data_IF_379449238113
#
_entry.id   IF_379449238113
#
_cell.length_a   1.000
_cell.length_b   1.000
_cell.length_c   1.000
_cell.angle_alpha   90.00
_cell.angle_beta   90.00
_cell.angle_gamma   90.00
#
_symmetry.space_group_name_H-M   'P 1'
#
loop_
_entity.id
_entity.type
_entity.pdbx_description
1 polymer ?
#
# COMPACT_ATOMS: atom_id res chain seq x y z
N UNK A 1 3.57 -11.35 20.95
CA UNK A 1 2.88 -12.08 20.22
C UNK A 1 4.17 -11.77 19.28
N UNK A 2 5.15 -12.88 18.72
CA UNK A 2 6.58 -12.51 17.51
C UNK A 2 5.30 -11.74 16.26
N UNK A 3 5.55 -10.39 16.04
CA UNK A 3 5.24 -10.19 14.61
C UNK A 3 5.03 -11.24 13.39
N UNK A 4 4.01 -11.46 12.90
CA UNK A 4 4.11 -12.12 11.78
C UNK A 4 4.53 -11.63 10.39
N UNK A 5 5.21 -12.57 9.30
CA UNK A 5 5.80 -12.12 8.43
C UNK A 5 5.27 -11.26 7.40
N UNK A 6 4.02 -10.71 7.51
CA UNK A 6 2.78 -10.13 6.60
C UNK A 6 3.09 -8.47 7.50
N UNK A 7 3.31 -8.40 9.33
CA UNK A 7 3.55 -7.92 9.71
C UNK A 7 5.19 -7.04 9.69
N UNK A 8 5.90 -7.68 9.67
CA UNK A 8 7.02 -7.15 9.39
C UNK A 8 7.23 -6.43 8.19
N UNK A 9 6.70 -7.38 7.04
CA UNK A 9 6.83 -6.81 5.52
C UNK A 9 6.09 -5.61 5.23
N UNK A 10 4.51 -5.47 5.94
CA UNK A 10 4.11 -4.25 5.88
C UNK A 10 4.59 -2.96 6.66
N UNK A 11 5.26 -3.79 7.88
CA UNK A 11 5.68 -1.67 8.74
C UNK A 11 6.84 -1.85 7.74
N UNK A 12 7.87 -2.34 7.18
CA UNK A 12 8.92 -1.81 6.26
C UNK A 12 8.84 -1.82 5.22
N UNK A 13 8.05 -1.59 4.35
CA UNK A 13 7.85 -1.65 3.09
C UNK A 13 6.49 -0.16 2.56
N UNK A 14 5.92 -0.16 4.03
CA UNK A 14 5.08 1.01 4.08
C UNK A 14 5.33 2.55 3.46
N UNK A 15 6.74 2.61 4.09
CA UNK A 15 7.97 4.07 3.72
C UNK A 15 7.63 4.10 1.90
N UNK A 16 7.41 2.85 0.99
CA UNK A 16 7.34 3.36 -0.27
C UNK A 16 6.48 4.24 -1.11
N UNK A 17 5.53 4.85 0.06
CA UNK A 17 4.33 5.71 -0.38
C UNK A 17 3.25 5.14 -1.83
N UNK A 18 3.30 3.79 -1.66
CA UNK A 18 2.15 3.07 -2.69
C UNK A 18 1.52 2.08 -1.77
N UNK A 19 0.46 2.65 -0.33
CA UNK A 19 -0.43 2.31 0.24
C UNK A 19 0.11 0.38 0.85
N UNK A 20 -0.57 0.42 1.28
CA UNK A 20 -0.50 -1.59 2.01
C UNK A 20 0.22 -2.34 1.44
N UNK A 21 1.32 -2.88 1.97
CA UNK A 21 1.86 -3.70 0.85
C UNK A 21 0.89 -5.14 1.01
N UNK A 22 0.96 -6.20 0.57
CA UNK A 22 0.64 -7.31 0.51
C UNK A 22 1.96 -8.74 0.01
N UNK A 23 2.13 -9.54 0.94
CA UNK A 23 2.82 -10.47 1.08
C UNK A 23 2.45 -11.82 0.44
N UNK A 24 1.23 -11.61 0.16
CA UNK A 24 0.33 -12.74 -0.95
C UNK A 24 -0.41 -11.82 -1.93
N UNK A 25 0.15 -11.65 -2.57
CA UNK A 25 -0.34 -10.61 -3.97
C UNK A 25 -1.19 -11.41 -5.08
N UNK A 26 -0.76 -12.61 -4.86
CA UNK A 26 -1.01 -13.69 -5.70
C UNK A 26 -2.93 -13.65 -5.42
N UNK A 27 -4.38 -13.51 -6.26
CA UNK A 27 -5.60 -13.89 -5.53
C UNK A 27 -5.88 -15.20 -5.25
N UNK A 28 -6.83 -15.84 -4.23
CA UNK A 28 -7.02 -16.53 -3.59
C UNK A 28 -7.67 -17.58 -4.52
N UNK A 29 -7.58 -18.96 -5.02
CA UNK A 29 -8.01 -20.07 -5.63
C UNK A 29 -9.80 -20.03 -4.96
N UNK A 30 -10.02 -20.03 -4.51
CA UNK A 30 -11.36 -19.72 -3.68
C UNK A 30 -12.67 -18.96 -3.96
N UNK A 31 -11.73 -17.95 -4.64
CA UNK A 31 -12.29 -16.48 -5.46
C UNK A 31 -13.00 -17.10 -6.64
N UNK A 32 -14.01 -16.45 -6.67
CA UNK A 32 -14.66 -16.50 -8.39
C UNK A 32 -13.61 -16.63 -9.60
N UNK A 33 -13.76 -17.02 -10.61
CA UNK A 33 -12.84 -16.72 -11.85
C UNK A 33 -12.29 -15.87 -11.95
N UNK A 34 -13.41 -14.96 -12.40
CA UNK A 34 -13.28 -13.70 -12.58
C UNK A 34 -12.21 -12.70 -11.63
N UNK A 35 -12.55 -13.17 -10.80
CA UNK A 35 -11.41 -12.62 -9.39
C UNK A 35 -10.26 -12.99 -9.70
N UNK A 36 -9.59 -14.68 -9.50
CA UNK A 36 -8.42 -15.45 -10.17
C UNK A 36 -8.44 -14.59 -11.10
N UNK A 37 -8.96 -14.54 -12.00
CA UNK A 37 -8.78 -13.55 -13.36
C UNK A 37 -8.00 -12.30 -13.36
N UNK A 38 -8.57 -11.21 -12.85
CA UNK A 38 -8.35 -9.58 -12.24
C UNK A 38 -7.76 -9.47 -11.22
N UNK A 39 -7.79 -10.18 -10.24
CA UNK A 39 -7.32 -10.07 -9.01
C UNK A 39 -8.16 -9.08 -8.10
N UNK A 40 -7.82 -8.42 -7.33
CA UNK A 40 -8.65 -7.67 -6.36
C UNK A 40 -9.10 -6.24 -6.93
N UNK A 41 -10.33 -5.72 -6.48
CA UNK A 41 -10.78 -4.60 -7.43
C UNK A 41 -11.34 -3.45 -6.24
N UNK A 42 -11.62 -2.41 -7.14
CA UNK A 42 -11.79 -1.39 -6.04
C UNK A 42 -13.11 -1.61 -5.61
N UNK A 43 -13.96 -1.01 -4.58
CA UNK A 43 -14.71 -1.53 -3.54
C UNK A 43 -14.43 -2.81 -2.42
N UNK A 44 -13.50 -3.51 -2.68
CA UNK A 44 -13.44 -4.57 -2.67
C UNK A 44 -13.17 -4.35 -0.42
N UNK A 45 -14.20 -5.35 -0.04
CA UNK A 45 -14.30 -5.16 1.72
C UNK A 45 -13.38 -6.40 2.29
N UNK A 46 -12.29 -6.29 2.85
CA UNK A 46 -11.77 -8.16 3.59
C UNK A 46 -11.12 -7.58 4.35
N UNK A 47 -10.01 -8.68 5.00
CA UNK A 47 -9.06 -8.76 6.00
C UNK A 47 -7.88 -9.00 5.67
N UNK A 48 -6.74 -8.26 5.96
CA UNK A 48 -5.44 -9.38 5.67
C UNK A 48 -5.05 -10.68 6.11
N UNK A 49 -4.68 -11.58 6.28
CA UNK A 49 -4.48 -12.48 7.04
C UNK A 49 -2.91 -12.53 7.59
N UNK A 50 -2.89 -13.30 8.47
CA UNK A 50 -1.30 -13.43 9.08
C UNK A 50 -0.05 -13.42 7.83
N UNK A 51 -0.60 -14.51 6.76
CA UNK A 51 0.41 -14.84 5.52
C UNK A 51 0.56 -13.69 4.71
N UNK A 52 -0.31 -12.45 4.72
CA UNK A 52 -0.77 -11.26 3.84
C UNK A 52 -1.83 -11.37 2.81
N UNK A 53 -2.66 -12.55 2.71
CA UNK A 53 -3.19 -12.53 1.59
C UNK A 53 -4.57 -11.83 2.24
N UNK A 54 -4.66 -10.95 1.19
CA UNK A 54 -6.23 -10.62 1.20
C UNK A 54 -7.29 -11.13 1.14
N UNK A 55 -8.17 -11.68 2.27
CA UNK A 55 -9.61 -12.47 2.14
C UNK A 55 -10.46 -11.42 1.63
N UNK A 56 -11.11 -11.09 0.46
CA UNK A 56 -12.19 -10.21 0.13
C UNK A 56 -13.56 -11.01 0.61
N UNK A 57 -13.98 -10.49 1.95
CA UNK A 57 -15.24 -10.71 2.25
C UNK A 57 -16.73 -10.53 1.05
N UNK A 58 -16.51 -8.87 0.50
CA UNK A 58 -17.69 -8.45 -0.77
C UNK A 58 -17.09 -7.42 -1.05
N UNK A 59 -17.96 -6.80 -1.87
CA UNK A 59 -17.77 -5.83 -2.40
C UNK A 59 -18.67 -4.99 -3.13
N UNK A 60 -18.28 -3.43 -2.44
CA UNK A 60 -19.48 -2.15 -2.03
C UNK A 60 -19.90 -1.91 -2.94
N UNK A 61 -19.47 -2.30 -4.64
CA UNK A 61 -19.78 -1.67 -6.13
C UNK A 61 -20.74 -3.00 -6.75
N UNK A 62 -20.76 -3.93 -6.06
CA UNK A 62 -21.12 -5.11 -6.51
C UNK A 62 -22.81 -5.55 -5.81
N UNK A 63 -23.82 -5.64 -6.70
CA UNK A 63 -25.41 -6.25 -5.94
C UNK A 63 -25.20 -7.14 -5.31
N UNK A 64 -26.38 -7.30 -4.66
CA UNK A 64 -26.40 -8.66 -3.53
C UNK A 64 -25.82 -9.67 -4.41
N UNK A 65 -26.58 -9.70 -5.00
CA UNK A 65 -26.99 -11.26 -5.98
C UNK A 65 -25.75 -11.19 -6.78
N UNK A 66 -24.58 -10.94 -6.66
CA UNK A 66 -23.40 -10.96 -7.59
C UNK A 66 -22.78 -12.01 -7.08
N UNK A 67 -21.94 -13.16 -7.53
CA UNK A 67 -21.72 -14.12 -7.66
C UNK A 67 -20.35 -14.63 -6.46
N UNK A 68 -19.81 -13.21 -6.11
CA UNK A 68 -18.90 -12.88 -4.90
C UNK A 68 -19.64 -13.20 -3.79
N UNK A 69 -20.79 -13.04 -3.99
CA UNK A 69 -21.21 -12.61 -2.30
C UNK A 69 -21.88 -14.16 -2.19
N UNK A 70 -22.47 -15.18 -3.29
CA UNK A 70 -23.52 -16.61 -3.12
C UNK A 70 -22.48 -17.01 -1.62
N UNK A 71 -21.37 -17.33 -1.72
CA UNK A 71 -20.90 -18.19 -0.67
C UNK A 71 -21.35 -17.21 0.87
N UNK A 72 -21.19 -16.07 1.03
CA UNK A 72 -21.46 -15.53 2.17
C UNK A 72 -22.39 -14.55 2.50
N UNK A 73 -23.20 -13.72 1.52
CA UNK A 73 -24.00 -13.07 1.54
C UNK A 73 -23.05 -11.95 1.35
N UNK A 74 -23.84 -10.81 1.82
CA UNK A 74 -23.11 -9.75 1.91
C UNK A 74 -23.43 -9.20 3.50
N UNK A 75 -23.46 -7.89 4.12
CA UNK A 75 -23.66 -7.39 5.56
C UNK A 75 -25.21 -6.58 5.68
N UNK A 76 -25.84 -6.75 6.57
CA UNK A 76 -26.74 -6.08 7.03
C UNK A 76 -26.61 -4.82 6.32
N UNK A 77 -28.19 -4.59 5.71
CA UNK A 77 -28.44 -2.93 5.53
C UNK A 77 -27.43 -2.82 4.40
N UNK A 78 -27.07 -3.70 3.57
CA UNK A 78 -26.20 -3.35 2.14
C UNK A 78 -27.01 -2.93 1.30
N UNK A 79 -26.40 -2.19 0.54
CA UNK A 79 -26.70 -1.31 -0.72
C UNK A 79 -25.49 -0.61 -1.89
N UNK A 80 -25.44 -1.19 -2.73
CA UNK A 80 -24.78 -1.42 -3.62
C UNK A 80 -23.96 0.30 -4.29
N UNK A 81 -22.35 1.40 -3.87
CA UNK A 81 -22.37 2.27 -4.52
C UNK A 81 -21.59 2.32 -5.64
N UNK A 82 -21.92 3.11 -6.10
CA UNK A 82 -21.30 3.37 -7.95
C UNK A 82 -20.14 4.19 -7.36
N UNK A 83 -18.74 3.61 -8.39
CA UNK A 83 -17.84 4.43 -8.04
C UNK A 83 -17.78 5.62 -8.91
N UNK A 84 -16.63 6.78 -8.29
CA UNK A 84 -16.32 7.46 -9.04
C UNK A 84 -15.46 7.72 -9.91
N UNK A 85 -14.73 8.64 -10.67
CA UNK A 85 -13.80 8.10 -12.09
C UNK A 85 -12.39 7.79 -11.30
N UNK A 86 -11.82 6.82 -11.96
CA UNK A 86 -10.36 6.19 -11.71
C UNK A 86 -9.27 6.47 -12.28
N UNK A 87 -8.47 6.66 -11.95
CA UNK A 87 -7.09 7.27 -12.40
C UNK A 87 -6.15 5.53 -13.11
N UNK A 88 -5.89 5.79 -14.04
CA UNK A 88 -5.12 4.32 -14.72
C UNK A 88 -3.82 4.52 -14.63
N UNK A 89 -2.84 3.95 -14.42
CA UNK A 89 -1.65 4.09 -15.07
C UNK A 89 -0.75 2.71 -15.10
N UNK A 90 -0.41 2.61 -16.38
CA UNK A 90 0.43 1.43 -16.75
C UNK A 90 1.57 1.10 -16.07
N UNK A 91 2.80 2.56 -15.94
CA UNK A 91 3.90 1.84 -15.68
C UNK A 91 4.08 2.58 -14.13
N UNK A 92 2.85 2.65 -13.21
CA UNK A 92 2.98 3.27 -12.04
C UNK A 92 4.12 3.36 -10.96
N UNK A 93 4.79 2.06 -11.22
CA UNK A 93 6.02 1.71 -10.44
C UNK A 93 6.95 1.11 -11.53
N UNK A 94 7.72 1.85 -11.20
CA UNK A 94 9.02 1.22 -12.77
C UNK A 94 9.45 0.05 -11.99
N UNK A 95 10.39 -0.99 -12.77
CA UNK A 95 11.02 -2.07 -12.86
C UNK A 95 12.09 -1.87 -12.29
N UNK A 96 12.18 -2.35 -10.64
CA UNK A 96 13.17 -2.90 -9.64
C UNK A 96 12.92 -2.69 -8.42
N UNK A 97 14.06 -2.79 -7.43
CA UNK A 97 14.07 -2.71 -6.16
C UNK A 97 13.28 -1.76 -5.81
N UNK A 98 12.24 -2.56 -4.40
CA UNK A 98 11.67 -1.33 -3.69
C UNK A 98 11.93 -2.57 -2.27
N UNK A 99 13.06 -1.12 -1.55
CA UNK A 99 13.20 -2.09 -0.37
C UNK A 99 13.41 -0.88 1.16
N UNK A 100 12.96 -1.55 2.07
CA UNK A 100 13.06 -0.70 3.64
C UNK A 100 14.41 0.18 3.75
N UNK A 101 14.19 1.36 4.67
CA UNK A 101 14.59 1.90 5.10
C UNK A 101 16.08 0.99 5.87
N UNK A 102 17.47 1.40 5.73
CA UNK A 102 18.45 0.72 6.15
C UNK A 102 18.87 -0.54 4.91
N UNK A 103 18.66 -0.81 4.37
CA UNK A 103 18.93 -1.45 3.31
C UNK A 103 19.14 -0.68 2.23
N UNK A 104 20.30 -0.80 1.42
CA UNK A 104 21.35 0.10 0.27
C UNK A 104 21.66 -0.72 -0.44
N UNK A 105 21.14 -0.42 -1.70
CA UNK A 105 21.97 -1.12 -2.90
C UNK A 105 23.06 -0.92 -3.32
N UNK A 106 23.70 -2.04 -3.55
CA UNK A 106 25.35 -1.68 -4.08
C UNK A 106 25.26 -1.69 -5.30
N UNK A 107 24.64 -2.98 -5.94
CA UNK A 107 25.14 -3.44 -7.50
C UNK A 107 23.53 -3.10 -7.95
N UNK A 108 23.71 -2.55 -9.23
CA UNK A 108 22.69 -2.32 -10.55
C UNK A 108 22.77 -3.55 -11.68
N UNK A 109 21.68 -4.24 -12.13
CA UNK A 109 21.93 -4.87 -13.27
C UNK A 109 22.57 -4.55 -14.27
N UNK A 110 23.84 -4.67 -14.59
CA UNK A 110 24.75 -4.89 -15.67
C UNK A 110 25.68 -5.25 -15.58
N UNK A 111 25.36 -6.04 -16.82
CA UNK A 111 26.15 -7.07 -17.24
C UNK A 111 26.62 -8.44 -16.31
N UNK A 112 26.33 -9.82 -17.00
CA UNK A 112 26.32 -11.31 -15.92
C UNK A 112 27.24 -11.33 -15.55
N UNK A 113 26.74 -11.16 -14.00
CA UNK A 113 27.61 -11.25 -12.35
C UNK A 113 26.56 -12.30 -11.88
N UNK A 114 27.74 -12.93 -10.87
CA UNK A 114 26.80 -14.13 -10.22
C UNK A 114 25.25 -13.71 -9.66
N UNK A 115 25.32 -12.02 -9.45
CA UNK A 115 23.95 -11.99 -8.47
C UNK A 115 23.47 -10.61 -10.01
N UNK A 116 22.51 -10.13 -9.98
CA UNK A 116 21.84 -9.00 -10.65
C UNK A 116 21.52 -7.89 -9.93
N UNK A 117 20.94 -7.92 -8.13
CA UNK A 117 21.49 -7.23 -7.12
C UNK A 117 22.52 -7.25 -6.26
N UNK A 118 22.96 -6.80 -5.36
CA UNK A 118 23.39 -7.00 -4.27
C UNK A 118 22.91 -5.64 -2.93
N UNK A 119 22.81 -5.78 -1.76
CA UNK A 119 22.29 -5.12 -1.03
C UNK A 119 22.58 -5.28 0.07
N UNK A 120 23.46 -4.23 0.94
CA UNK A 120 23.85 -4.33 2.74
C UNK A 120 22.53 -3.78 3.45
N UNK A 121 22.54 -4.71 4.46
CA UNK A 121 21.43 -4.29 5.35
C UNK A 121 22.29 -4.06 6.93
N UNK A 122 21.39 -2.72 7.15
CA UNK A 122 22.14 -2.20 8.22
C UNK A 122 21.82 -2.30 9.34
N UNK A 123 20.41 -2.65 9.62
CA UNK A 123 18.99 -3.59 10.49
C UNK A 123 18.58 -3.76 10.85
N UNK A 124 18.88 -4.84 12.41
CA UNK A 124 17.63 -5.54 12.35
C UNK A 124 16.51 -6.21 11.47
N UNK A 125 15.91 -5.26 11.24
CA UNK A 125 14.66 -5.95 10.10
C UNK A 125 14.54 -4.91 9.49
N UNK A 126 14.18 -5.80 8.19
CA UNK A 126 13.97 -4.61 7.06
C UNK A 126 12.90 -6.05 5.62
N UNK A 127 12.30 -5.34 4.52
CA UNK A 127 11.69 -5.60 3.79
C UNK A 127 12.10 -5.76 2.61
N UNK A 128 12.01 -6.41 1.32
CA UNK A 128 12.56 -6.24 -0.10
C UNK A 128 11.31 -6.35 -0.91
N UNK A 129 11.14 -5.61 -2.08
CA UNK A 129 10.41 -6.15 -3.20
C UNK A 129 11.23 -5.91 -4.21
N UNK A 130 11.01 -6.93 -5.28
CA UNK A 130 11.77 -6.40 -7.29
C UNK A 130 10.68 -7.32 -7.43
N UNK A 131 10.11 -5.74 -8.21
CA UNK A 131 9.30 -6.14 -9.62
C UNK A 131 10.21 -5.95 -10.72
N UNK A 132 10.12 -7.14 -11.03
CA UNK A 132 10.83 -7.16 -12.83
C UNK A 132 10.26 -6.46 -14.05
N UNK A 133 9.36 -6.22 -13.98
CA UNK A 133 8.31 -5.59 -15.33
C UNK A 133 7.38 -4.29 -14.42
N UNK A 134 7.94 -3.68 -13.13
CA UNK A 134 7.56 -2.70 -13.01
C UNK A 134 5.55 -2.87 -12.09
N UNK A 135 4.88 -2.24 -12.11
CA UNK A 135 3.83 -2.27 -11.66
C UNK A 135 2.90 -1.09 -12.40
N UNK A 136 1.15 -1.63 -12.69
CA UNK A 136 0.04 -0.83 -13.15
C UNK A 136 -0.61 -0.41 -11.84
N UNK A 137 -0.86 0.74 -11.98
CA UNK A 137 -2.28 1.00 -10.82
C UNK A 137 -3.47 1.64 -11.38
N UNK A 138 -4.31 1.00 -10.42
CA UNK A 138 -5.56 1.74 -10.71
C UNK A 138 -6.00 2.21 -8.86
N UNK A 139 -6.73 3.82 -9.14
CA UNK A 139 -6.73 4.42 -7.86
C UNK A 139 -8.63 5.31 -8.39
N UNK A 140 -9.43 5.27 -7.13
CA UNK A 140 -9.88 6.17 -7.21
C UNK A 140 -9.87 7.60 -7.05
N UNK A 141 -10.08 8.58 -8.24
CA UNK A 141 -10.10 10.07 -7.71
C UNK A 141 -10.40 10.60 -6.57
N UNK A 142 -11.70 10.34 -6.68
CA UNK A 142 -12.45 10.79 -4.97
C UNK A 142 -13.02 9.67 -4.61
N UNK A 143 -12.43 9.20 -3.45
CA UNK A 143 -12.87 8.06 -2.08
C UNK A 143 -13.86 8.53 -1.29
N UNK A 144 -13.78 9.80 -1.41
CA UNK A 144 -15.03 10.08 -0.31
C UNK A 144 -16.17 9.72 0.04
N UNK A 145 -17.07 9.17 -1.10
CA UNK A 145 -18.12 8.80 -0.89
C UNK A 145 -18.07 6.97 -0.08
N UNK A 146 -16.99 6.41 -0.63
CA UNK A 146 -16.31 5.38 -0.19
C UNK A 146 -16.05 5.19 1.65
N UNK A 147 -15.72 6.47 1.91
CA UNK A 147 -15.52 6.87 3.33
C UNK A 147 -16.87 6.93 3.75
N UNK A 148 -17.42 7.87 3.35
CA UNK A 148 -19.09 7.75 3.92
C UNK A 148 -19.83 6.96 3.99
N UNK A 149 -20.17 6.03 3.40
CA UNK A 149 -20.50 4.69 3.02
C UNK A 149 -19.70 3.61 4.10
N UNK A 150 -18.44 3.24 4.27
CA UNK A 150 -17.84 2.47 5.49
C UNK A 150 -18.25 3.42 6.89
N UNK A 151 -17.93 4.35 7.13
CA UNK A 151 -18.05 5.40 8.29
C UNK A 151 -19.59 4.53 8.91
N UNK A 152 -20.70 4.47 7.96
CA UNK A 152 -22.35 4.31 8.50
C UNK A 152 -22.38 2.97 8.39
N UNK A 153 -21.43 2.44 7.57
CA UNK A 153 -21.46 0.66 7.69
C UNK A 153 -20.60 -0.03 8.52
N UNK A 154 -20.00 0.67 9.08
CA UNK A 154 -18.65 0.07 9.81
C UNK A 154 -18.76 -1.37 10.64
N UNK A 155 -19.85 -0.93 11.41
CA UNK A 155 -20.19 -1.93 12.50
C UNK A 155 -21.18 -2.82 11.98
N UNK A 156 -21.79 -3.06 10.58
CA UNK A 156 -22.36 -3.81 10.08
C UNK A 156 -22.03 -5.07 9.19
N UNK A 157 -20.72 -4.33 8.63
CA UNK A 157 -19.45 -4.92 8.43
C UNK A 157 -18.67 -5.74 9.19
N UNK A 158 -18.43 -5.24 10.20
CA UNK A 158 -17.55 -5.61 11.34
C UNK A 158 -18.31 -7.05 12.06
N UNK A 159 -19.75 -6.60 12.26
CA UNK A 159 -20.39 -8.16 12.76
C UNK A 159 -20.61 -9.39 12.07
N UNK A 160 -20.26 -8.42 10.39
CA UNK A 160 -20.90 -9.87 9.41
C UNK A 160 -19.19 -10.60 9.19
N UNK A 161 -17.84 -9.89 9.20
CA UNK A 161 -16.70 -10.44 9.20
C UNK A 161 -16.62 -11.22 10.83
N UNK A 162 -17.18 -11.43 11.85
CA UNK A 162 -17.20 -11.83 13.01
C UNK A 162 -18.39 -13.10 12.84
N UNK A 163 -18.87 -12.85 12.13
CA UNK A 163 -19.54 -14.51 11.81
C UNK A 163 -18.45 -15.35 10.93
N UNK A 164 -17.84 -14.85 10.33
CA UNK A 164 -16.82 -15.59 9.36
C UNK A 164 -15.62 -15.75 10.14
N UNK A 165 -14.62 -15.00 10.60
CA UNK A 165 -13.59 -15.43 11.21
C UNK A 165 -13.50 -16.08 12.44
N UNK A 166 -14.81 -15.16 13.68
CA UNK A 166 -14.62 -15.67 14.69
C UNK A 166 -13.99 -14.48 16.13
N UNK A 167 -14.71 -13.88 16.95
CA UNK A 167 -13.89 -12.65 17.44
C UNK A 167 -11.96 -13.09 17.65
N UNK A 168 -11.77 -14.22 17.65
CA UNK A 168 -10.18 -14.02 17.97
C UNK A 168 -9.26 -13.86 16.69
N UNK A 169 -9.83 -13.67 15.87
CA UNK A 169 -9.29 -13.69 14.45
C UNK A 169 -9.25 -12.46 13.88
N UNK A 170 -10.09 -11.26 14.55
CA UNK A 170 -10.97 -9.92 14.30
C UNK A 170 -9.89 -8.41 14.91
N UNK A 171 -9.14 -9.46 15.76
CA UNK A 171 -7.79 -8.22 16.18
C UNK A 171 -7.10 -7.92 14.97
N UNK A 172 -7.52 -8.09 13.56
CA UNK A 172 -7.20 -7.70 12.26
C UNK A 172 -8.08 -6.42 11.89
N UNK A 173 -7.90 -5.40 11.38
CA UNK A 173 -8.42 -4.25 10.97
C UNK A 173 -9.55 -5.06 9.49
N UNK A 174 -10.54 -3.87 9.37
CA UNK A 174 -11.16 -4.51 8.09
C UNK A 174 -10.42 -3.65 7.01
N UNK A 175 -10.34 -3.38 5.74
CA UNK A 175 -10.18 -2.82 4.54
C UNK A 175 -11.00 -2.81 3.68
N UNK A 176 -10.73 -1.55 3.33
CA UNK A 176 -11.76 -1.31 2.23
C UNK A 176 -11.12 -0.75 0.67
N UNK A 177 -11.02 -1.18 -0.09
CA UNK A 177 -9.72 -1.08 -1.52
C UNK A 177 -10.56 0.47 -2.18
N UNK A 178 -9.77 1.45 -2.56
CA UNK A 178 -10.34 2.47 -3.08
C UNK A 178 -9.37 2.54 -4.10
N UNK A 179 -8.21 1.39 -4.38
CA UNK A 179 -6.66 1.64 -5.65
C UNK A 179 -6.31 -0.01 -5.47
N UNK A 180 -5.45 0.04 -6.03
CA UNK A 180 -4.78 -1.21 -6.39
C UNK A 180 -3.36 -0.90 -6.91
N UNK A 181 -2.10 -1.66 -6.47
CA UNK A 181 -0.94 -2.02 -7.59
C UNK A 181 -0.95 -3.16 -7.66
N UNK A 182 -0.76 -3.61 -9.18
CA UNK A 182 -1.08 -5.14 -9.51
C UNK A 182 0.37 -5.09 -10.32
N UNK A 183 1.02 -6.20 -9.94
CA UNK A 183 2.29 -6.78 -10.46
C UNK A 183 2.39 -7.84 -11.62
N UNK A 184 3.04 -8.18 -12.60
CA UNK A 184 3.09 -9.68 -13.71
C UNK A 184 3.63 -10.68 -12.48
N UNK A 185 4.75 -10.08 -12.32
CA UNK A 185 5.66 -11.12 -11.02
C UNK A 185 6.39 -10.01 -10.41
N UNK A 186 6.46 -11.18 -9.30
CA UNK A 186 7.30 -10.37 -8.64
C UNK A 186 8.34 -10.89 -7.36
N UNK A 187 9.29 -10.76 -6.74
CA UNK A 187 9.83 -11.27 -5.84
C UNK A 187 10.21 -10.57 -4.47
N UNK A 188 9.78 -11.34 -3.30
CA UNK A 188 10.13 -10.38 -1.51
C UNK A 188 10.30 -10.85 -0.97
N UNK A 189 10.97 -10.50 0.04
CA UNK A 189 11.62 -11.05 1.66
C UNK A 189 11.65 -9.98 2.46
N UNK A 190 11.58 -10.33 3.84
CA UNK A 190 11.49 -10.20 4.82
C UNK A 190 12.65 -10.54 5.98
N UNK A 191 12.89 -9.73 7.26
CA UNK A 191 13.71 -10.22 7.94
C UNK A 191 13.53 -9.57 9.54
N UNK A 192 13.20 -10.41 10.39
CA UNK A 192 13.46 -9.48 11.63
C UNK A 192 14.10 -10.02 12.96
N UNK A 193 14.79 -9.38 13.88
CA UNK A 193 15.95 -9.83 14.56
C UNK A 193 17.32 -10.75 14.60
N UNK A 194 18.30 -10.86 13.15
CA UNK A 194 18.60 -11.46 12.79
C UNK A 194 19.91 -11.33 13.48
N UNK A 195 20.35 -12.85 13.70
CA UNK A 195 21.55 -12.67 15.16
C UNK A 195 23.03 -12.00 14.78
N UNK A 196 23.12 -11.83 12.92
CA UNK A 196 24.07 -10.69 12.70
C UNK A 196 23.17 -9.70 12.05
N UNK A 197 23.03 -8.78 12.70
CA UNK A 197 22.18 -7.41 12.48
C UNK A 197 22.25 -6.53 11.21
N UNK A 198 23.73 -7.01 10.39
CA UNK A 198 24.37 -6.73 9.36
C UNK A 198 24.84 -7.24 8.09
N UNK A 199 24.19 -7.69 7.37
CA UNK A 199 24.68 -8.68 6.20
C UNK A 199 24.17 -8.44 4.81
N UNK A 200 24.55 -9.25 4.33
CA UNK A 200 24.39 -9.35 2.23
C UNK A 200 22.70 -9.81 2.45
N UNK A 201 22.43 -9.35 1.29
CA UNK A 201 21.05 -9.75 0.51
C UNK A 201 21.85 -9.56 -1.33
N UNK A 202 21.45 -11.10 -1.61
CA UNK A 202 21.55 -11.35 -3.29
C UNK A 202 20.62 -11.46 -3.74
N UNK A 203 20.33 -11.11 -5.20
CA UNK A 203 18.98 -11.49 -5.84
C UNK A 203 20.00 -11.52 -7.18
N UNK A 204 19.37 -13.31 -7.97
CA UNK A 204 19.57 -13.29 -8.84
C UNK A 204 18.77 -13.56 -9.82
N UNK A 205 18.11 -13.46 -10.95
CA UNK A 205 17.38 -13.51 -12.11
C UNK A 205 17.13 -15.33 -12.33
N UNK A 206 16.11 -16.15 -11.97
CA UNK A 206 15.84 -17.75 -12.08
C UNK A 206 16.56 -17.69 -13.61
N UNK A 207 16.98 -18.48 -13.67
CA UNK A 207 17.61 -19.38 -15.24
C UNK A 207 16.48 -19.89 -15.55
N UNK A 208 15.50 -20.28 -15.40
CA UNK A 208 14.43 -20.96 -15.91
C UNK A 208 12.93 -20.09 -16.13
N UNK A 209 12.75 -18.73 -15.35
CA UNK A 209 11.96 -18.15 -15.66
C UNK A 209 12.75 -16.86 -14.75
N UNK A 210 13.18 -15.99 -16.06
CA UNK A 210 13.60 -14.80 -16.23
C UNK A 210 12.75 -13.83 -15.42
N UNK A 211 11.23 -14.26 -15.31
CA UNK A 211 10.59 -13.14 -14.68
C UNK A 211 10.42 -12.89 -13.25
N UNK A 212 11.25 -13.69 -12.45
CA UNK A 212 11.56 -13.52 -10.98
C UNK A 212 13.11 -13.57 -10.96
N UNK A 213 13.26 -13.27 -9.92
CA UNK A 213 14.41 -13.09 -8.85
C UNK A 213 14.31 -14.10 -7.74
N UNK A 214 15.32 -14.78 -7.10
CA UNK A 214 15.80 -15.55 -6.63
C UNK A 214 16.49 -14.81 -5.54
N UNK A 215 15.80 -14.64 -4.28
CA UNK A 215 16.73 -14.00 -3.34
C UNK A 215 17.19 -14.60 -2.14
N UNK A 216 18.54 -14.54 -1.74
CA UNK A 216 19.22 -15.22 -1.01
C UNK A 216 19.82 -14.07 0.17
N UNK A 217 19.28 -14.42 1.45
CA UNK A 217 19.94 -13.64 2.51
C UNK A 217 21.24 -14.37 3.42
N UNK A 218 21.86 -13.49 4.01
CA UNK A 218 22.78 -14.65 4.42
C UNK A 218 23.37 -14.48 5.97
N UNK A 219 21.81 -14.30 6.28
CA UNK A 219 20.75 -14.41 7.59
C UNK A 219 19.23 -15.06 7.60
N UNK A 220 18.48 -15.47 8.64
CA UNK A 220 17.44 -16.25 8.56
C UNK A 220 16.05 -15.25 7.99
N UNK A 221 15.42 -15.29 6.65
CA UNK A 221 14.49 -14.33 6.23
C UNK A 221 13.53 -15.32 5.38
N UNK A 222 12.63 -14.64 5.79
CA UNK A 222 11.37 -15.30 4.47
C UNK A 222 11.38 -14.68 3.38
N UNK A 223 11.08 -15.58 2.36
CA UNK A 223 11.21 -15.40 1.07
C UNK A 223 10.23 -15.46 0.05
N UNK A 224 9.79 -15.11 -0.80
CA UNK A 224 8.98 -15.93 -1.79
C UNK A 224 9.12 -14.85 -3.26
N UNK A 225 8.62 -15.07 -4.05
CA UNK A 225 8.27 -14.69 -5.50
C UNK A 225 6.92 -15.31 -6.44
N UNK A 226 6.68 -14.53 -7.35
CA UNK A 226 5.33 -15.41 -8.52
C UNK A 226 5.93 -16.62 -8.13
N UNK A 227 4.80 -17.75 -8.76
CA UNK A 227 4.90 -19.01 -9.54
C UNK A 227 4.62 -17.95 -10.82
N UNK A 228 6.19 -18.17 -11.77
CA UNK A 228 6.00 -17.89 -12.64
C UNK A 228 4.90 -18.25 -13.98
N UNK A 229 4.69 -16.81 -14.21
CA UNK A 229 3.25 -16.70 -15.28
C UNK A 229 4.05 -17.88 -16.21
N UNK A 230 3.39 -18.87 -16.73
CA UNK A 230 3.07 -19.24 -18.41
C UNK A 230 2.22 -17.87 -19.27
N UNK A 231 2.54 -18.00 -20.52
CA UNK A 231 2.93 -17.08 -21.15
C UNK A 231 1.82 -16.23 -21.23
N UNK A 232 0.70 -16.32 -20.73
CA UNK A 232 -0.63 -15.58 -20.44
C UNK A 232 -0.70 -14.16 -20.09
N UNK A 233 0.47 -13.81 -19.89
CA UNK A 233 0.59 -12.06 -19.33
C UNK A 233 -0.41 -11.35 -18.52
N UNK A 234 -1.29 -12.16 -17.66
CA UNK A 234 -2.00 -11.77 -16.76
C UNK A 234 -1.66 -10.80 -15.31
N UNK A 235 -2.08 -9.42 -15.68
CA UNK A 235 -1.24 -8.43 -14.49
C UNK A 235 -2.35 -8.70 -13.46
N UNK A 236 -2.40 -9.21 -12.60
CA UNK A 236 -3.44 -10.10 -11.31
C UNK A 236 -3.31 -9.79 -9.80
N UNK A 237 -1.90 -9.87 -9.93
CA UNK A 237 -0.92 -9.80 -8.83
C UNK A 237 -0.97 -8.97 -7.98
N UNK A 238 -1.77 -8.60 -7.13
CA UNK A 238 -1.97 -7.44 -6.49
C UNK A 238 -0.66 -6.94 -5.30
N UNK A 239 0.40 -6.33 -5.59
CA UNK A 239 1.56 -5.88 -4.60
C UNK A 239 1.07 -4.75 -3.19
N UNK A 240 0.09 -3.89 -3.40
CA UNK A 240 -0.02 -3.15 -2.69
C UNK A 240 -1.91 -2.57 -2.55
N UNK A 241 -2.27 -2.04 -1.83
CA UNK A 241 -3.59 -1.69 -1.58
C UNK A 241 -3.42 -0.38 -1.15
N UNK A 242 -4.61 0.29 -1.64
CA UNK A 242 -4.87 1.97 -1.43
C UNK A 242 -6.52 2.02 -0.75
N UNK A 243 -6.25 2.92 0.09
CA UNK A 243 -8.20 3.02 0.83
C UNK A 243 -7.94 2.71 2.48
N UNK A 244 -9.18 2.42 2.47
CA UNK A 244 -9.33 2.63 3.98
C UNK A 244 -9.08 1.80 4.73
N UNK A 245 -8.21 1.75 6.41
CA UNK A 245 -7.93 0.76 7.32
C UNK A 245 -9.68 0.59 8.23
N UNK A 246 -10.22 0.22 8.51
CA UNK A 246 -11.26 0.30 9.46
C UNK A 246 -11.31 -0.56 10.63
N UNK A 247 -11.16 0.19 11.95
CA UNK A 247 -10.75 -0.57 12.95
C UNK A 247 -11.87 -0.38 14.10
N UNK A 248 -12.32 -1.22 14.67
CA UNK A 248 -13.41 -0.74 15.85
C UNK A 248 -12.92 -1.41 17.45
N UNK A 249 -12.94 0.05 17.77
CA UNK A 249 -11.81 0.01 19.38
C UNK A 249 -13.19 -0.42 19.86
N UNK A 250 -13.15 -1.50 21.22
CA UNK A 250 -13.83 -1.86 22.49
C UNK A 250 -14.39 -1.15 22.87
N UNK A 251 -14.13 -0.06 22.82
CA UNK A 251 -14.78 1.24 23.62
C UNK A 251 -15.29 2.21 22.38
N UNK A 252 -16.60 1.94 21.81
CA UNK A 252 -17.22 3.16 20.60
C UNK A 252 -17.56 4.45 21.28
N UNK A 253 -17.37 5.20 20.39
CA UNK A 253 -17.22 5.79 19.23
C UNK A 253 -16.10 6.06 18.69
N UNK A 254 -15.57 5.41 17.14
CA UNK A 254 -14.98 6.29 16.12
C UNK A 254 -14.15 5.22 15.29
N UNK A 255 -14.25 4.93 14.07
CA UNK A 255 -13.45 4.31 12.78
C UNK A 255 -12.07 5.62 13.16
N UNK A 256 -11.01 4.64 13.16
CA UNK A 256 -9.93 5.32 13.29
C UNK A 256 -9.53 5.63 11.95
N UNK A 257 -10.12 6.70 10.67
CA UNK A 257 -9.37 6.59 9.83
C UNK A 257 -8.11 6.85 9.01
N UNK A 258 -7.51 5.77 8.94
CA UNK A 258 -6.08 6.13 8.31
C UNK A 258 -5.95 7.73 7.37
N UNK A 259 -5.51 8.83 7.73
CA UNK A 259 -5.68 9.94 6.98
C UNK A 259 -5.02 9.67 5.88
N UNK A 260 -6.26 10.17 5.00
CA UNK A 260 -5.20 9.98 3.35
C UNK A 260 -4.56 11.56 3.54
N UNK A 261 -3.44 10.95 3.99
CA UNK A 261 -1.96 12.07 3.46
C UNK A 261 -2.46 12.23 2.10
N UNK A 262 -2.72 13.08 1.84
CA UNK A 262 -2.54 14.53 0.58
C UNK A 262 -0.99 14.79 0.72
N UNK A 263 -0.33 13.39 0.34
CA UNK A 263 1.20 14.05 -0.10
C UNK A 263 1.21 15.79 -1.10
N UNK A 264 1.04 16.36 -0.66
CA UNK A 264 1.23 17.80 -1.51
C UNK A 264 2.88 17.74 -1.81
N UNK A 265 3.08 17.47 -2.79
CA UNK A 265 4.39 17.32 -3.54
C UNK A 265 5.40 18.64 -2.44
N UNK A 266 6.37 18.11 -2.35
CA UNK A 266 7.59 18.87 -1.62
C UNK A 266 7.89 20.32 -2.15
N UNK A 267 6.82 20.36 -3.71
CA UNK A 267 6.62 21.67 -4.55
C UNK A 267 5.78 22.68 -3.85
N UNK A 268 4.91 22.11 -3.41
CA UNK A 268 3.46 22.82 -3.22
C UNK A 268 3.78 23.50 -1.91
N UNK A 269 4.59 22.91 -1.52
CA UNK A 269 4.78 23.74 0.39
C UNK A 269 6.58 24.34 0.22
N UNK A 270 7.20 24.40 -1.21
CA UNK A 270 7.80 25.20 -1.37
C UNK A 270 7.19 26.77 -1.90
N UNK A 271 6.36 26.29 -2.79
CA UNK A 271 5.72 27.46 -3.55
C UNK A 271 4.88 28.24 -2.72
N UNK A 272 4.32 27.68 -1.70
CA UNK A 272 3.36 28.39 -0.59
C UNK A 272 4.13 28.95 0.42
N UNK A 273 5.19 28.41 1.01
CA UNK A 273 6.85 29.44 1.61
C UNK A 273 6.65 30.18 0.90
N UNK A 274 7.30 30.34 -0.47
CA UNK A 274 7.54 31.32 -1.08
C UNK A 274 6.49 32.71 -1.12
N UNK A 275 5.40 32.06 -1.28
CA UNK A 275 4.29 33.15 -1.67
C UNK A 275 4.24 34.12 -0.61
N UNK A 276 4.40 33.20 1.16
CA UNK A 276 3.73 33.49 2.10
C UNK A 276 5.25 34.96 2.55
N UNK A 277 6.19 34.38 2.44
CA UNK A 277 7.84 34.99 2.57
C UNK A 277 7.64 36.16 1.47
N UNK A 278 6.65 36.39 -0.01
CA UNK A 278 6.66 37.61 -0.76
C UNK A 278 5.55 38.15 0.17
N UNK A 279 4.87 37.51 0.74
CA UNK A 279 3.65 38.55 1.67
C UNK A 279 4.07 39.52 2.51
N UNK A 280 5.04 38.36 3.52
CA UNK A 280 5.70 39.35 4.53
C UNK A 280 6.37 40.45 4.10
N UNK A 281 7.48 40.47 3.08
CA UNK A 281 8.20 41.21 2.19
C UNK A 281 7.68 42.38 1.85
N UNK A 282 6.33 42.09 1.28
CA UNK A 282 5.85 43.56 0.58
C UNK A 282 4.54 44.22 1.98
N UNK A 283 4.62 43.22 3.06
CA UNK A 283 4.35 44.09 4.33
C UNK A 283 5.04 44.48 5.09
N UNK A 284 6.79 44.43 4.86
CA UNK A 284 7.26 45.23 5.52
C UNK A 284 8.02 46.30 4.74
N UNK A 285 7.84 46.41 3.10
CA UNK A 285 8.22 47.44 2.18
C UNK A 285 6.81 48.90 2.24
N UNK A 286 5.59 48.54 2.97
CA UNK A 286 5.23 49.20 3.81
C UNK A 286 4.83 50.04 4.97
N UNK A 287 6.09 49.07 5.66
CA UNK A 287 6.39 50.44 6.71
C UNK A 287 7.27 51.35 7.02
N UNK A 288 8.25 51.70 5.69
CA UNK A 288 9.05 52.26 6.15
C UNK A 288 8.19 53.94 5.31
N UNK A 289 7.76 53.94 4.70
CA UNK A 289 6.93 54.98 4.34
C UNK A 289 5.91 56.06 5.37
N UNK A 290 5.66 55.50 6.68
CA UNK A 290 4.91 55.94 7.97
C UNK A 290 6.04 56.51 8.83
N UNK A 291 6.90 56.38 8.80
CA UNK A 291 8.25 57.61 10.09
C UNK A 291 8.73 58.10 9.28
N UNK A 292 8.91 58.97 8.15
CA UNK A 292 9.37 60.43 8.21
C UNK A 292 8.59 61.09 8.06
N UNK A 293 7.14 61.02 8.73
CA UNK A 293 6.37 62.50 9.29
C UNK A 293 5.96 62.99 10.19
N UNK A 294 6.48 62.29 11.92
CA UNK A 294 6.93 62.89 12.69
C UNK A 294 7.67 63.61 13.41
N UNK A 295 8.35 64.45 12.79
CA UNK A 295 9.43 65.61 13.58
C UNK A 295 8.74 66.92 12.92
N UNK A 296 8.13 67.13 12.49
CA UNK A 296 7.58 68.46 12.16
C UNK A 296 6.58 69.14 13.06
N UNK A 297 6.54 69.44 14.05
CA UNK A 297 5.72 70.50 15.29
C UNK A 297 5.94 70.47 16.37
N UNK A 298 7.00 71.24 16.95
CA UNK A 298 7.11 71.89 17.88
C UNK A 298 8.31 73.07 18.07
N UNK A 299 6.83 74.35 17.86
CA UNK A 299 7.57 75.13 18.02
C UNK A 299 6.47 76.04 19.23
#
# INVERSE_FOLDING_TARGET
MSDSFQDVYAKHLQHADYGYPLRMPEPMSTLPQHYQDSGLQIGDVGIVDSKGQFDVLFNICKRSDNPLHDPRGVPKNFQPVQHGDVKFSDNAISAGPIHSHGIKQILHPSKPRPADYEFDSSTPAGALLILPHGAMSVELLSPEQFREVATKSALDWYDFAKKRYGVQHLDRSLYLVTGFYKARSWSLGSFNNPTDATGKILARRDDNNPNIYLLEFAFPADRRHSRGSDDSGSINQTIFITGFKITVSSWLPDPIILGVTESEPAWSKLVRLLKACLNLLRGLSGGHEQRAAISKLRR
#
